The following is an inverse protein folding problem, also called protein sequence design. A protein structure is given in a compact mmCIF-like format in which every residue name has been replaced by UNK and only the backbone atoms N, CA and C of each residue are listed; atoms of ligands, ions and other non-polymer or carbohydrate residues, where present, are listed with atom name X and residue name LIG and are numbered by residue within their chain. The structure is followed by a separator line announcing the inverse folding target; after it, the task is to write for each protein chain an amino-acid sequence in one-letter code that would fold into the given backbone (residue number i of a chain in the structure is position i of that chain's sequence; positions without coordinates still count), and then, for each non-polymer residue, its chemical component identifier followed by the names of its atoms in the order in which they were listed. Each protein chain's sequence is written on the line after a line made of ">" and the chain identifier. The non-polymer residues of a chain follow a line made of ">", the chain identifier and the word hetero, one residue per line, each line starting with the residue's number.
data_IF_719003603728
#
_entry.id   IF_719003603728
#
_cell.length_a   1.000
_cell.length_b   1.000
_cell.length_c   1.000
_cell.angle_alpha   90.00
_cell.angle_beta   90.00
_cell.angle_gamma   90.00
#
_symmetry.space_group_name_H-M   'P 1'
#
loop_
_entity.id
_entity.type
_entity.pdbx_description
1 polymer ?
#
# COMPACT_ATOMS: atom_id res chain seq x y z
N UNK A 1 -6.12 -18.65 5.58
CA UNK A 1 -7.13 -17.69 6.46
C UNK A 1 -6.25 -17.87 8.09
N UNK A 2 -5.48 -17.01 8.23
CA UNK A 2 -4.80 -17.60 9.75
C UNK A 2 -5.64 -16.33 10.99
N UNK A 3 -6.17 -16.84 11.98
CA UNK A 3 -7.40 -16.42 13.04
C UNK A 3 -6.65 -15.23 13.42
N UNK A 4 -7.00 -14.12 13.53
CA UNK A 4 -6.65 -12.29 13.67
C UNK A 4 -6.11 -12.53 15.15
N UNK A 5 -5.20 -11.93 15.01
CA UNK A 5 -3.94 -12.22 16.34
C UNK A 5 -4.62 -10.84 17.21
N UNK A 6 -4.57 -10.69 18.78
CA UNK A 6 -4.96 -9.90 19.55
C UNK A 6 -4.41 -8.83 19.44
N UNK A 7 -4.94 -7.55 19.19
CA UNK A 7 -4.21 -6.27 19.08
C UNK A 7 -2.63 -5.96 19.79
N UNK A 8 -2.54 -6.80 20.94
CA UNK A 8 -1.28 -6.91 22.05
C UNK A 8 0.01 -7.65 21.76
N UNK A 9 -0.38 -8.27 20.66
CA UNK A 9 0.52 -9.44 20.15
C UNK A 9 1.38 -8.74 19.10
N UNK A 10 2.69 -8.93 19.69
CA UNK A 10 3.61 -8.68 19.29
C UNK A 10 4.49 -9.41 18.15
N UNK A 11 4.49 -9.21 16.69
CA UNK A 11 4.18 -10.43 15.90
C UNK A 11 5.86 -10.07 14.81
N UNK A 12 6.37 -10.69 13.77
CA UNK A 12 7.51 -10.39 13.36
C UNK A 12 6.50 -10.26 11.67
N UNK A 13 7.48 -9.25 10.84
CA UNK A 13 6.82 -9.85 9.57
C UNK A 13 6.75 -10.59 8.52
N UNK A 14 8.04 -11.41 9.47
CA UNK A 14 7.93 -13.21 8.74
C UNK A 14 7.34 -14.02 9.25
N UNK A 15 6.63 -13.66 10.23
CA UNK A 15 5.33 -14.84 11.04
C UNK A 15 4.08 -14.35 10.16
N UNK A 16 4.01 -13.11 9.33
CA UNK A 16 2.83 -12.80 8.60
C UNK A 16 2.56 -13.87 7.42
N UNK A 17 1.67 -13.36 7.12
CA UNK A 17 1.27 -14.16 5.74
C UNK A 17 1.35 -13.03 4.62
N UNK A 18 2.48 -13.06 3.47
CA UNK A 18 2.88 -12.35 2.60
C UNK A 18 1.48 -11.55 1.97
N UNK A 19 1.46 -10.13 2.00
CA UNK A 19 0.67 -9.63 1.55
C UNK A 19 0.67 -9.67 -0.39
N UNK A 20 -0.35 -10.08 -1.01
CA UNK A 20 -0.87 -9.82 -2.17
C UNK A 20 -0.47 -8.70 -2.90
N UNK A 21 -0.07 -7.60 -2.36
CA UNK A 21 0.77 -6.71 -3.36
C UNK A 21 1.77 -6.41 -2.70
N UNK A 22 2.60 -5.97 -2.86
CA UNK A 22 4.21 -5.58 -2.32
C UNK A 22 4.24 -3.83 -2.91
N UNK A 23 4.77 -3.01 -2.50
CA UNK A 23 4.50 -1.18 -2.66
C UNK A 23 5.81 -1.20 -3.36
N UNK A 24 5.80 -0.38 -4.19
CA UNK A 24 6.95 -0.20 -5.45
C UNK A 24 7.09 1.07 -4.63
N UNK A 25 8.28 2.08 -4.31
CA UNK A 25 9.15 2.84 -3.40
C UNK A 25 7.82 3.87 -2.88
N UNK A 26 8.09 5.05 -2.99
CA UNK A 26 7.45 5.72 -1.68
C UNK A 26 6.00 6.31 -2.65
N UNK A 27 5.26 7.77 -2.36
CA UNK A 27 4.30 7.84 -2.68
C UNK A 27 4.69 8.85 -3.55
N UNK A 28 4.42 9.37 -4.87
CA UNK A 28 4.59 10.25 -5.82
C UNK A 28 3.52 11.42 -5.43
N UNK A 29 4.18 12.48 -5.39
CA UNK A 29 3.39 13.80 -5.62
C UNK A 29 3.62 14.62 -6.44
N UNK A 30 2.82 15.17 -6.75
CA UNK A 30 3.11 16.19 -8.08
C UNK A 30 4.16 17.52 -8.05
N UNK A 31 4.90 17.75 -9.08
CA UNK A 31 6.01 18.53 -8.99
C UNK A 31 5.52 20.50 -8.67
N UNK A 32 6.20 21.51 -8.88
CA UNK A 32 5.48 22.43 -8.52
C UNK A 32 4.92 23.45 -10.01
N UNK A 33 5.67 23.11 -10.61
CA UNK A 33 4.90 23.04 -12.25
C UNK A 33 3.87 22.60 -12.43
N UNK A 34 3.54 21.25 -12.52
CA UNK A 34 2.10 20.62 -12.24
C UNK A 34 1.37 21.38 -11.71
N UNK A 35 0.97 21.84 -10.41
CA UNK A 35 0.39 22.13 -9.97
C UNK A 35 0.42 23.58 -10.08
N UNK A 36 1.33 24.16 -10.59
CA UNK A 36 0.72 25.24 -11.10
C UNK A 36 -0.13 25.32 -12.38
N UNK A 37 0.39 24.87 -13.57
CA UNK A 37 -0.61 24.37 -15.16
C UNK A 37 -2.18 23.61 -14.43
N UNK A 38 -2.16 22.99 -13.28
CA UNK A 38 -2.88 22.09 -12.72
C UNK A 38 -3.29 22.23 -11.79
N UNK A 39 -3.70 23.26 -11.18
CA UNK A 39 -4.34 23.26 -9.67
C UNK A 39 -4.85 22.13 -8.65
N UNK A 40 -5.68 21.55 -10.16
CA UNK A 40 -6.82 20.40 -9.18
C UNK A 40 -5.78 19.25 -8.87
N UNK A 41 -4.47 18.75 -9.21
CA UNK A 41 -3.61 18.12 -9.02
C UNK A 41 -2.82 18.56 -7.65
N UNK A 42 -2.86 19.34 -6.76
CA UNK A 42 -2.06 19.77 -5.69
C UNK A 42 -2.50 18.61 -4.71
N UNK A 43 -3.46 17.72 -4.50
CA UNK A 43 -3.97 16.57 -3.73
C UNK A 43 -3.78 15.51 -4.17
N UNK A 44 -2.86 15.37 -5.32
CA UNK A 44 -3.09 14.04 -5.74
C UNK A 44 -1.88 13.47 -5.04
N UNK A 45 -2.00 12.06 -4.97
CA UNK A 45 -1.04 11.31 -4.09
C UNK A 45 -0.89 9.62 -5.69
N UNK A 46 0.08 9.78 -6.28
CA UNK A 46 0.32 8.45 -6.61
C UNK A 46 0.53 7.32 -6.04
N UNK A 47 0.36 5.81 -5.97
CA UNK A 47 1.27 5.15 -5.61
C UNK A 47 1.35 3.22 -6.02
N UNK A 48 2.40 2.99 -6.22
CA UNK A 48 2.24 1.87 -7.18
C UNK A 48 2.98 0.77 -6.30
N UNK A 49 2.33 -0.43 -6.73
CA UNK A 49 2.58 -1.67 -6.19
C UNK A 49 2.69 -2.76 -7.42
N UNK A 50 3.78 -3.65 -6.79
CA UNK A 50 3.83 -5.42 -7.70
C UNK A 50 3.17 -6.21 -6.91
N UNK A 51 2.65 -7.37 -7.83
CA UNK A 51 1.81 -8.71 -7.38
C UNK A 51 2.70 -9.03 -6.75
N UNK A 52 2.61 -9.57 -5.48
CA UNK A 52 3.64 -10.90 -4.45
C UNK A 52 2.78 -12.21 -4.96
N UNK A 53 4.09 -13.26 -4.69
CA UNK A 53 3.06 -14.39 -4.32
C UNK A 53 1.97 -14.42 -3.35
N UNK A 54 1.78 -13.78 -2.44
CA UNK A 54 0.45 -13.56 -2.20
C UNK A 54 -1.04 -13.38 -2.62
N UNK A 55 -2.23 -14.46 -2.11
CA UNK A 55 -3.26 -14.67 -2.38
C UNK A 55 -4.47 -13.29 -2.12
N UNK A 56 -5.48 -12.94 -3.05
CA UNK A 56 -6.13 -11.97 -2.61
C UNK A 56 -7.30 -13.00 -2.24
N UNK A 57 -7.50 -12.83 -0.86
CA UNK A 57 -8.66 -13.14 0.06
C UNK A 57 -9.77 -12.34 -0.63
N UNK A 58 -10.67 -12.87 -1.21
CA UNK A 58 -12.12 -11.71 -1.16
C UNK A 58 -12.61 -12.66 0.13
N UNK A 59 -13.41 -11.55 0.92
CA UNK A 59 -13.84 -11.45 2.23
C UNK A 59 -15.04 -11.36 1.71
N UNK A 60 -15.94 -12.51 1.22
CA UNK A 60 -17.27 -11.88 0.97
C UNK A 60 -18.31 -11.95 2.88
#
# INVERSE_FOLDING_TARGET
>A
QHAPLPRWAVVKEADLPQPPLKAVGKAIKPGSTETEANPRARSAVLRVAERSSGEFSVVD
#
